data_IF_351576405395
#
_entry.id   IF_351576405395
#
_cell.length_a   1.000
_cell.length_b   1.000
_cell.length_c   1.000
_cell.angle_alpha   90.00
_cell.angle_beta   90.00
_cell.angle_gamma   90.00
#
_symmetry.space_group_name_H-M   'P 1'
#
loop_
_entity.id
_entity.type
_entity.pdbx_description
1 polymer ?
#
# COMPACT_ATOMS: atom_id res chain seq x y z
N UNK A 1 8.90 12.47 8.14
CA UNK A 1 9.73 11.94 7.76
C UNK A 1 10.83 12.22 7.68
N UNK A 2 11.22 13.20 8.26
CA UNK A 2 12.44 13.95 8.98
C UNK A 2 13.09 13.59 9.71
N UNK A 3 12.17 12.89 10.76
CA UNK A 3 12.98 12.08 12.32
C UNK A 3 13.33 10.92 11.74
N UNK A 4 13.10 10.12 10.87
CA UNK A 4 13.41 8.99 10.04
C UNK A 4 15.20 9.10 9.64
N UNK A 5 15.29 10.37 8.90
CA UNK A 5 16.70 10.50 8.27
C UNK A 5 17.57 10.97 9.21
N UNK A 6 16.91 11.56 10.61
CA UNK A 6 17.83 11.92 11.36
C UNK A 6 18.43 10.41 12.53
N UNK A 7 17.46 9.93 12.57
CA UNK A 7 17.86 8.60 12.97
C UNK A 7 18.87 7.49 12.20
N UNK A 8 19.02 7.76 10.90
CA UNK A 8 19.50 7.04 10.06
C UNK A 8 20.89 7.61 10.19
N UNK A 9 20.73 8.74 10.39
CA UNK A 9 22.64 9.44 10.68
C UNK A 9 23.25 9.06 12.18
N UNK A 10 22.03 9.12 12.79
CA UNK A 10 22.81 9.23 14.11
C UNK A 10 22.86 7.47 14.63
N UNK A 11 22.35 6.69 13.56
CA UNK A 11 22.47 5.06 13.42
C UNK A 11 23.97 5.03 13.05
N UNK A 12 24.22 5.62 11.58
CA UNK A 12 25.48 5.10 10.58
C UNK A 12 26.66 5.98 12.07
N UNK A 13 26.68 7.18 12.35
CA UNK A 13 27.55 7.68 13.14
C UNK A 13 27.88 6.59 14.53
N UNK A 14 26.67 6.45 15.01
CA UNK A 14 27.26 4.94 16.00
C UNK A 14 27.51 3.42 15.21
N UNK A 15 27.43 3.58 14.27
CA UNK A 15 28.14 2.15 13.82
C UNK A 15 29.72 2.47 13.90
N UNK A 16 30.08 3.86 12.79
CA UNK A 16 31.41 4.06 12.59
C UNK A 16 32.19 4.25 14.05
N UNK A 17 31.26 4.71 14.88
CA UNK A 17 32.18 4.92 16.70
C UNK A 17 32.56 3.24 16.86
N UNK A 18 31.44 2.40 16.69
CA UNK A 18 31.81 0.79 16.64
C UNK A 18 32.88 0.44 16.59
N UNK A 19 33.35 0.93 14.98
CA UNK A 19 34.26 0.11 14.19
C UNK A 19 35.73 0.68 15.21
N UNK A 20 35.38 1.84 14.95
CA UNK A 20 37.03 2.64 15.73
C UNK A 20 36.86 2.31 17.27
N UNK A 21 36.15 1.84 17.80
CA UNK A 21 36.33 0.81 19.25
C UNK A 21 37.11 -0.34 19.15
N UNK A 22 36.59 -0.69 18.26
CA UNK A 22 37.07 -1.99 17.32
C UNK A 22 38.54 -1.76 17.23
N UNK A 23 39.11 -0.79 16.71
CA UNK A 23 40.06 -0.82 16.23
C UNK A 23 41.15 -0.35 16.89
N UNK A 24 40.67 0.61 18.08
CA UNK A 24 41.54 1.17 19.24
C UNK A 24 41.85 0.14 19.93
N UNK A 25 40.73 -0.71 20.79
CA UNK A 25 40.70 -1.74 21.88
C UNK A 25 41.80 -2.99 20.99
N UNK A 26 41.54 -3.11 19.72
CA UNK A 26 42.80 -4.67 19.00
C UNK A 26 44.22 -3.77 19.33
N UNK A 27 44.69 -2.76 19.19
CA UNK A 27 45.50 -2.16 19.25
C UNK A 27 46.51 -2.12 20.74
N UNK A 28 45.24 -2.22 21.85
CA UNK A 28 45.86 -1.83 22.82
C UNK A 28 45.93 -3.03 23.99
N UNK A 29 45.61 -4.48 23.13
CA UNK A 29 45.30 -5.52 24.02
C UNK A 29 45.76 -6.94 23.70
N UNK A 30 47.28 -7.06 24.80
CA UNK A 30 47.75 -8.15 24.68
C UNK A 30 46.82 -9.42 25.32
N UNK A 31 46.43 -10.19 24.83
CA UNK A 31 46.37 -11.87 24.47
C UNK A 31 45.52 -12.32 25.05
N UNK A 32 44.15 -11.88 26.10
CA UNK A 32 43.49 -12.87 26.90
C UNK A 32 41.97 -12.66 27.24
N UNK A 33 41.92 -10.90 27.07
CA UNK A 33 40.62 -10.66 26.95
C UNK A 33 39.34 -9.91 25.54
N UNK A 34 40.49 -10.79 24.55
CA UNK A 34 40.16 -10.23 23.69
C UNK A 34 38.49 -11.12 22.75
N UNK A 35 38.16 -12.34 23.57
CA UNK A 35 37.25 -12.69 22.47
C UNK A 35 35.34 -12.27 23.23
N UNK A 36 35.89 -11.98 24.55
CA UNK A 36 34.38 -11.22 24.97
C UNK A 36 34.02 -10.06 24.55
N UNK A 37 35.44 -9.13 24.65
CA UNK A 37 35.27 -8.42 23.68
C UNK A 37 34.91 -7.75 22.46
N UNK A 38 35.54 -8.66 21.50
CA UNK A 38 35.20 -8.63 19.71
C UNK A 38 33.76 -9.65 19.68
N UNK A 39 33.40 -10.12 20.92
CA UNK A 39 31.81 -10.78 20.61
C UNK A 39 30.64 -9.38 20.78
N UNK A 40 31.09 -8.27 22.17
CA UNK A 40 30.30 -7.42 22.17
C UNK A 40 30.13 -6.16 21.35
N UNK A 41 31.35 -5.97 20.70
CA UNK A 41 31.82 -5.25 19.22
C UNK A 41 31.24 -5.47 18.19
N UNK A 42 31.03 -6.75 18.14
CA UNK A 42 30.10 -7.86 16.93
C UNK A 42 28.42 -7.30 17.18
N UNK A 43 28.45 -7.82 18.60
CA UNK A 43 26.75 -7.66 18.60
C UNK A 43 26.43 -6.21 18.66
N UNK A 44 27.39 -5.38 18.96
CA UNK A 44 26.74 -3.60 19.30
C UNK A 44 26.59 -3.26 16.90
N UNK A 45 27.67 -3.94 16.30
CA UNK A 45 27.28 -3.34 15.21
C UNK A 45 26.43 -4.09 14.35
N UNK A 46 26.27 -5.08 14.77
CA UNK A 46 25.11 -6.17 14.17
C UNK A 46 23.65 -5.64 14.69
N UNK A 47 23.54 -5.07 16.03
CA UNK A 47 22.23 -4.58 16.62
C UNK A 47 22.22 -2.97 15.58
N UNK A 48 23.13 -2.13 14.95
CA UNK A 48 23.00 -1.17 14.72
C UNK A 48 22.69 -1.50 12.97
N UNK A 49 23.30 -2.70 12.42
CA UNK A 49 22.92 -3.57 10.89
C UNK A 49 21.60 -3.45 10.85
N UNK A 50 21.29 -4.25 11.54
CA UNK A 50 19.37 -4.47 12.12
C UNK A 50 18.38 -3.45 12.43
N UNK A 51 19.06 -2.67 13.47
CA UNK A 51 18.39 -1.46 13.06
C UNK A 51 18.11 -0.45 12.48
N UNK A 52 19.10 -0.07 11.06
CA UNK A 52 19.20 0.39 10.05
C UNK A 52 18.19 -0.24 9.04
N UNK A 53 18.23 -1.80 8.63
CA UNK A 53 17.20 -2.15 7.93
C UNK A 53 15.98 -2.12 8.72
N UNK A 54 15.63 -2.07 9.86
CA UNK A 54 14.35 -1.97 10.04
C UNK A 54 13.44 -0.29 10.14
N UNK A 55 14.82 0.86 10.02
CA UNK A 55 14.33 1.98 9.91
C UNK A 55 14.03 2.13 8.25
N UNK A 56 14.73 1.70 7.56
CA UNK A 56 14.25 1.22 5.59
C UNK A 56 12.63 0.91 5.29
N UNK A 57 12.84 -0.51 6.51
CA UNK A 57 11.74 -1.18 5.68
C UNK A 57 10.61 -0.70 6.45
N UNK A 58 10.46 0.33 7.16
CA UNK A 58 8.97 1.20 7.67
C UNK A 58 8.69 2.46 6.29
N UNK A 59 9.57 2.50 5.58
CA UNK A 59 9.01 2.66 4.03
C UNK A 59 8.12 1.82 3.17
N UNK A 60 8.19 0.52 3.39
CA UNK A 60 8.02 -0.94 2.46
C UNK A 60 6.87 -0.98 3.58
N UNK A 61 5.33 -0.28 4.24
CA UNK A 61 4.66 -1.05 4.54
C UNK A 61 3.85 -1.40 3.26
N UNK A 62 3.73 -2.99 2.96
CA UNK A 62 3.29 -3.67 1.89
C UNK A 62 2.23 -2.88 1.10
N UNK A 63 1.98 -2.03 0.11
CA UNK A 63 1.19 -2.04 -1.37
C UNK A 63 2.09 -2.39 -2.81
N UNK A 64 1.89 -3.79 -2.75
CA UNK A 64 2.73 -4.32 -3.85
C UNK A 64 1.15 -5.25 -4.38
N UNK A 65 0.42 -5.43 -3.78
CA UNK A 65 -0.42 -6.00 -4.27
C UNK A 65 -1.69 -5.54 -5.34
N UNK A 66 -1.84 -4.68 -4.90
CA UNK A 66 -3.01 -4.06 -5.57
C UNK A 66 -2.65 -3.21 -7.21
N UNK A 67 -1.53 -2.69 -7.34
CA UNK A 67 -1.12 -2.41 -8.75
C UNK A 67 -1.74 -3.45 -9.84
N UNK A 68 -1.32 -4.81 -9.69
CA UNK A 68 -1.13 -5.98 -10.55
C UNK A 68 -2.85 -6.14 -10.56
N UNK A 69 -3.51 -6.33 -9.50
CA UNK A 69 -4.91 -6.50 -9.12
C UNK A 69 -5.80 -5.63 -10.17
N UNK A 70 -5.83 -4.56 -9.99
CA UNK A 70 -6.15 -3.36 -10.65
C UNK A 70 -5.98 -3.52 -12.35
N UNK A 71 -4.93 -3.89 -12.86
CA UNK A 71 -4.35 -4.06 -14.42
C UNK A 71 -5.09 -4.97 -14.61
N UNK A 72 -5.70 -6.25 -14.35
CA UNK A 72 -6.34 -7.19 -14.34
C UNK A 72 -7.78 -7.17 -14.67
N UNK A 73 -8.42 -5.87 -13.32
CA UNK A 73 -9.48 -5.97 -13.69
C UNK A 73 -10.30 -5.05 -15.09
N UNK A 74 -9.06 -4.27 -15.28
CA UNK A 74 -9.00 -3.05 -16.44
C UNK A 74 -9.12 -4.02 -17.77
N UNK A 75 -8.56 -4.84 -18.07
CA UNK A 75 -8.71 -5.61 -18.79
C UNK A 75 -9.59 -6.44 -19.17
N UNK A 76 -10.46 -6.71 -18.64
CA UNK A 76 -11.60 -7.36 -18.65
C UNK A 76 -13.07 -6.63 -18.62
N UNK A 77 -12.74 -5.47 -18.89
CA UNK A 77 -13.66 -4.32 -19.08
C UNK A 77 -14.01 -4.06 -20.19
N UNK A 78 -12.52 -3.93 -20.85
CA UNK A 78 -12.12 -3.58 -22.47
C UNK A 78 -12.71 -5.00 -23.19
N UNK A 79 -12.73 -5.96 -22.73
CA UNK A 79 -13.23 -7.25 -23.47
C UNK A 79 -15.02 -7.13 -23.29
N UNK A 80 -15.59 -6.68 -22.38
CA UNK A 80 -16.78 -6.39 -22.68
C UNK A 80 -17.51 -5.55 -23.90
N UNK A 81 -16.74 -4.50 -23.68
CA UNK A 81 -17.01 -3.59 -25.21
C UNK A 81 -16.59 -3.85 -26.39
N UNK A 82 -15.79 -4.49 -26.62
CA UNK A 82 -15.88 -5.63 -28.56
C UNK A 82 -16.81 -6.67 -28.61
N UNK A 83 -17.76 -7.15 -27.47
CA UNK A 83 -18.72 -8.34 -28.30
C UNK A 83 -20.00 -7.22 -28.52
N UNK A 84 -20.13 -6.45 -27.45
CA UNK A 84 -21.21 -5.36 -28.03
C UNK A 84 -21.25 -4.85 -29.41
N UNK A 85 -19.97 -4.21 -30.27
CA UNK A 85 -19.82 -3.84 -31.09
C UNK A 85 -19.96 -4.96 -32.64
N UNK A 86 -20.28 -6.62 -32.26
CA UNK A 86 -20.65 -7.41 -32.87
C UNK A 86 -21.75 -7.58 -33.34
N UNK A 87 -22.88 -7.37 -32.00
CA UNK A 87 -24.39 -7.58 -32.21
C UNK A 87 -24.72 -6.10 -33.30
N UNK A 88 -23.76 -5.19 -34.01
CA UNK A 88 -24.34 -4.33 -34.10
C UNK A 88 -24.17 -3.75 -35.77
N UNK A 89 -23.09 -5.04 -35.97
CA UNK A 89 -22.74 -4.96 -37.50
C UNK A 89 -23.34 -5.99 -38.36
N UNK A 90 -24.53 -6.92 -38.39
CA UNK A 90 -25.44 -8.05 -39.25
C UNK A 90 -26.05 -7.47 -38.99
N UNK A 91 -27.47 -6.70 -39.55
CA UNK A 91 -28.68 -6.96 -40.30
C UNK A 91 -29.21 -5.72 -40.97
N UNK A 92 -28.62 -4.72 -42.10
CA UNK A 92 -29.44 -4.48 -42.36
C UNK A 92 -30.82 -5.13 -43.79
N UNK A 93 -31.33 -5.44 -43.75
CA UNK A 93 -32.95 -5.05 -44.32
C UNK A 93 -32.64 -6.34 -45.35
N UNK A 94 -33.64 -7.38 -45.25
CA UNK A 94 -34.28 -7.40 -46.78
C UNK A 94 -35.33 -8.88 -46.50
N UNK A 95 -36.60 -8.75 -46.41
CA UNK A 95 -37.53 -9.71 -46.13
C UNK A 95 -37.99 -9.84 -45.31
N UNK A 96 -39.26 -8.70 -44.90
CA UNK A 96 -40.76 -9.23 -44.33
C UNK A 96 -40.99 -10.74 -43.10
N UNK A 97 -40.66 -10.09 -42.07
CA UNK A 97 -42.27 -10.53 -41.50
C UNK A 97 -42.19 -10.11 -39.84
N UNK A 98 -42.39 -8.88 -39.29
CA UNK A 98 -43.97 -8.72 -39.14
C UNK A 98 -43.85 -8.37 -37.35
N UNK A 99 -44.50 -8.00 -36.81
CA UNK A 99 -44.75 -7.34 -35.37
C UNK A 99 -43.74 -6.32 -34.67
N UNK A 100 -44.38 -4.95 -34.28
CA UNK A 100 -43.23 -3.88 -33.69
C UNK A 100 -43.70 -4.42 -32.06
N UNK A 101 -43.33 -4.52 -30.79
CA UNK A 101 -43.90 -4.10 -29.73
C UNK A 101 -44.36 -3.09 -29.53
N UNK A 102 -45.96 -2.93 -29.59
CA UNK A 102 -46.20 -1.93 -28.98
C UNK A 102 -46.69 -2.56 -27.46
N UNK A 103 -45.77 -2.23 -26.40
CA UNK A 103 -46.18 -2.45 -25.29
C UNK A 103 -45.49 -1.47 -24.17
N UNK A 104 -46.13 -0.02 -23.98
CA UNK A 104 -46.95 0.28 -22.99
C UNK A 104 -45.74 0.34 -21.64
N UNK A 105 -45.89 1.68 -20.87
CA UNK A 105 -45.37 2.00 -19.93
C UNK A 105 -45.34 1.15 -18.60
N UNK A 106 -44.17 0.62 -17.69
CA UNK A 106 -45.28 1.23 -16.19
C UNK A 106 -44.14 2.84 -15.87
N UNK A 107 -45.24 3.73 -15.58
CA UNK A 107 -44.97 4.86 -14.84
C UNK A 107 -45.08 4.62 -13.74
N UNK A 108 -43.77 3.86 -12.75
CA UNK A 108 -43.99 3.66 -11.31
C UNK A 108 -43.54 4.96 -10.70
N UNK A 109 -44.64 5.32 -10.76
CA UNK A 109 -45.16 6.83 -9.45
C UNK A 109 -44.82 6.11 -7.97
N UNK A 110 -44.35 7.12 -7.00
CA UNK A 110 -44.13 6.92 -5.64
C UNK A 110 -43.17 6.07 -5.26
N UNK A 111 -42.08 7.09 -4.75
CA UNK A 111 -41.39 6.24 -4.05
C UNK A 111 -40.80 7.78 -2.97
N UNK A 112 -42.61 8.06 -2.43
CA UNK A 112 -41.95 9.22 -0.88
C UNK A 112 -41.23 8.25 0.41
N UNK A 113 -39.84 8.98 0.23
CA UNK A 113 -39.02 8.33 1.51
C UNK A 113 -38.32 10.23 1.76
N UNK A 114 -40.05 11.01 2.30
CA UNK A 114 -39.41 11.62 3.42
C UNK A 114 -38.93 10.40 4.82
N UNK A 115 -38.13 11.57 5.72
CA UNK A 115 -37.43 10.87 6.86
C UNK A 115 -36.43 10.75 6.84
N UNK A 116 -35.45 12.07 7.16
CA UNK A 116 -34.67 12.07 8.39
C UNK A 116 -33.86 13.18 8.74
N UNK A 117 -34.68 14.54 9.29
CA UNK A 117 -33.72 15.29 9.92
C UNK A 117 -32.52 15.10 10.44
N UNK A 118 -31.35 15.84 10.21
CA UNK A 118 -30.21 15.35 11.40
C UNK A 118 -30.55 16.21 12.60
N UNK A 119 -31.12 15.26 13.19
CA UNK A 119 -30.91 16.08 14.47
C UNK A 119 -29.14 16.38 15.17
N UNK A 120 -29.32 17.49 15.23
CA UNK A 120 -27.99 18.57 15.78
C UNK A 120 -28.02 17.74 17.49
N UNK A 121 -27.13 17.10 17.91
CA UNK A 121 -26.77 16.89 19.15
C UNK A 121 -26.19 18.09 19.79
N UNK A 122 -26.54 19.02 19.94
CA UNK A 122 -25.86 19.85 20.98
C UNK A 122 -26.25 19.83 22.10
N UNK A 123 -24.82 18.71 22.98
CA UNK A 123 -24.47 18.45 24.13
C UNK A 123 -23.66 19.60 25.11
N UNK A 124 -24.40 20.75 25.23
CA UNK A 124 -23.57 21.87 26.31
C UNK A 124 -23.51 20.95 27.62
N UNK A 125 -22.64 20.63 28.10
CA UNK A 125 -21.50 19.96 29.22
C UNK A 125 -21.91 21.75 30.19
N UNK A 126 -22.94 21.78 31.05
CA UNK A 126 -22.27 22.44 32.09
C UNK A 126 -22.09 21.76 32.93
#
# INVERSE_FOLDING_TARGET
MEDSKNLIQELLQGMELARQLRIYLNVSSSSSSNETRELLIEKIISTFEKALEMVNHKGHVNVGESSQQQQQQQQQQQQQQQQQQQHTSGTVAIRMLDSPPLSSSPRSEDSDRDHNTPRKRYIDFY
#
